data_IF_115091756745
#
_entry.id   IF_115091756745
#
_cell.length_a   1.000
_cell.length_b   1.000
_cell.length_c   1.000
_cell.angle_alpha   90.00
_cell.angle_beta   90.00
_cell.angle_gamma   90.00
#
_symmetry.space_group_name_H-M   'P 1'
#
loop_
_entity.id
_entity.type
_entity.pdbx_description
1 polymer ?
#
# COMPACT_ATOMS: atom_id res chain seq x y z
N UNK A 1 5.67 4.32 -1.60
CA UNK A 1 6.31 4.92 -0.16
C UNK A 1 7.23 5.80 -0.30
N UNK A 2 7.32 6.94 0.21
CA UNK A 2 8.36 7.64 -0.47
C UNK A 2 9.86 7.52 0.63
N UNK A 3 10.70 7.09 0.10
CA UNK A 3 11.38 6.34 0.70
C UNK A 3 12.60 5.85 -0.67
N UNK A 4 13.92 6.03 -0.31
CA UNK A 4 14.89 5.91 -1.36
C UNK A 4 14.58 4.34 -1.52
N UNK A 5 14.92 3.56 -0.94
CA UNK A 5 14.77 2.32 -1.43
C UNK A 5 13.33 1.57 -1.48
N UNK A 6 12.43 2.54 -1.66
CA UNK A 6 10.91 1.57 -2.20
C UNK A 6 11.20 2.53 -4.09
N UNK A 7 11.68 3.72 -3.69
CA UNK A 7 11.57 4.60 -5.17
C UNK A 7 12.77 3.94 -6.33
N UNK A 8 14.10 4.13 -5.54
CA UNK A 8 14.83 3.48 -6.31
C UNK A 8 14.70 2.92 -7.75
N UNK A 9 14.35 1.28 -7.04
CA UNK A 9 14.37 0.41 -8.03
C UNK A 9 13.19 0.20 -8.56
N UNK A 10 11.81 1.47 -8.61
CA UNK A 10 10.88 0.95 -9.58
C UNK A 10 11.09 2.22 -10.41
N UNK A 11 12.12 2.76 -10.48
CA UNK A 11 12.48 3.84 -11.17
C UNK A 11 13.22 3.20 -12.84
N UNK A 12 13.44 1.96 -12.67
CA UNK A 12 14.13 1.37 -13.85
C UNK A 12 12.58 0.81 -14.55
N UNK A 13 11.72 0.05 -14.10
CA UNK A 13 10.51 -0.42 -14.35
C UNK A 13 9.75 1.41 -15.01
N UNK A 14 9.36 2.08 -14.28
CA UNK A 14 9.12 3.61 -15.23
C UNK A 14 9.81 4.00 -16.61
N UNK A 15 11.56 3.78 -16.37
CA UNK A 15 11.54 3.88 -17.95
C UNK A 15 11.71 3.21 -19.30
N UNK A 16 11.72 1.78 -18.44
CA UNK A 16 10.92 0.72 -19.47
C UNK A 16 9.47 1.14 -19.91
N UNK A 17 8.35 1.39 -19.09
CA UNK A 17 7.51 1.41 -19.46
C UNK A 17 7.11 2.80 -20.52
N UNK A 18 7.84 3.85 -20.13
CA UNK A 18 7.97 5.07 -20.94
C UNK A 18 8.60 4.97 -21.61
N UNK A 19 9.60 4.17 -22.41
CA UNK A 19 10.43 3.78 -23.43
C UNK A 19 9.38 2.61 -24.70
N UNK A 20 8.78 1.94 -23.85
CA UNK A 20 7.73 1.44 -24.12
C UNK A 20 6.01 2.30 -24.93
N UNK A 21 6.23 3.57 -24.47
CA UNK A 21 5.53 4.59 -24.95
C UNK A 21 4.10 4.26 -23.90
N UNK A 22 3.95 3.90 -22.78
CA UNK A 22 3.09 4.00 -21.93
C UNK A 22 3.49 5.30 -21.59
N UNK A 23 2.63 5.77 -20.58
CA UNK A 23 1.95 7.38 -19.50
C UNK A 23 1.83 7.02 -18.58
N UNK A 24 2.78 6.94 -17.79
CA UNK A 24 3.08 6.84 -16.38
C UNK A 24 2.67 7.68 -15.61
N UNK A 25 1.78 7.96 -14.26
CA UNK A 25 1.65 8.81 -13.18
C UNK A 25 2.39 8.23 -12.09
N UNK A 26 3.45 9.26 -11.61
CA UNK A 26 4.19 8.54 -10.70
C UNK A 26 3.83 9.57 -8.80
N UNK A 27 3.10 8.71 -8.15
CA UNK A 27 2.47 9.42 -6.88
C UNK A 27 3.60 9.53 -6.05
N UNK A 28 4.19 10.20 -5.56
CA UNK A 28 5.24 10.50 -4.58
C UNK A 28 5.23 11.91 -4.04
N UNK A 29 6.15 11.65 -3.23
CA UNK A 29 6.78 13.96 -2.33
C UNK A 29 7.58 14.17 -3.37
N UNK A 30 7.45 15.76 -3.29
CA UNK A 30 8.78 16.47 -4.47
C UNK A 30 10.32 15.98 -3.90
N UNK A 31 10.87 15.44 -2.80
CA UNK A 31 11.99 15.30 -2.81
C UNK A 31 12.16 13.83 -4.00
N UNK A 32 11.42 13.42 -4.43
CA UNK A 32 11.53 12.43 -5.81
C UNK A 32 11.22 12.89 -7.13
N UNK A 33 10.64 13.89 -6.96
CA UNK A 33 10.19 15.06 -8.62
C UNK A 33 10.92 15.07 -9.70
N UNK A 34 12.80 15.08 -9.32
CA UNK A 34 13.48 15.39 -10.46
C UNK A 34 13.80 13.64 -10.94
N UNK A 35 14.00 12.70 -9.70
CA UNK A 35 14.30 11.17 -10.09
C UNK A 35 13.07 10.37 -10.95
N UNK A 36 11.82 11.05 -10.62
CA UNK A 36 10.59 10.44 -11.75
C UNK A 36 10.75 11.29 -13.04
N UNK A 37 10.67 12.29 -12.89
CA UNK A 37 10.78 12.86 -14.15
C UNK A 37 11.86 12.83 -15.21
N UNK A 38 12.90 12.74 -14.73
CA UNK A 38 14.33 11.89 -15.48
C UNK A 38 13.93 10.38 -15.68
N UNK A 39 13.28 9.56 -15.09
CA UNK A 39 12.47 8.33 -15.59
C UNK A 39 11.90 8.06 -16.73
N UNK A 40 10.89 9.99 -17.22
CA UNK A 40 10.04 10.15 -18.32
C UNK A 40 8.61 10.14 -17.63
N UNK A 41 8.06 9.92 -16.10
CA UNK A 41 7.06 9.63 -15.96
C UNK A 41 6.55 10.71 -15.33
N UNK A 42 4.94 11.39 -15.19
CA UNK A 42 4.66 12.35 -14.95
C UNK A 42 4.49 12.87 -13.76
N UNK A 43 5.59 13.53 -12.70
CA UNK A 43 5.75 13.25 -11.16
C UNK A 43 3.84 14.07 -10.84
N UNK A 44 3.28 13.51 -9.89
CA UNK A 44 2.28 13.66 -8.89
C UNK A 44 2.23 13.98 -7.39
N UNK A 45 1.74 14.99 -7.27
CA UNK A 45 2.39 15.60 -6.36
C UNK A 45 1.40 15.27 -4.93
N UNK A 46 1.95 13.74 -3.98
CA UNK A 46 1.11 12.74 -3.02
C UNK A 46 1.72 13.30 -1.93
N UNK A 47 1.18 14.14 -1.31
CA UNK A 47 1.77 15.19 0.35
C UNK A 47 0.43 15.30 0.83
N UNK A 48 -0.20 13.75 1.03
CA UNK A 48 -0.97 13.14 1.84
C UNK A 48 -0.78 12.67 3.53
N UNK A 49 -1.55 12.64 4.35
CA UNK A 49 -1.24 12.26 5.38
C UNK A 49 -1.05 10.58 5.80
N UNK A 50 -1.50 10.10 4.16
CA UNK A 50 -1.13 9.15 3.73
C UNK A 50 0.43 8.45 3.38
N UNK A 51 0.90 9.37 2.79
CA UNK A 51 2.69 9.57 2.39
C UNK A 51 3.42 10.37 3.08
N UNK A 52 2.84 10.77 3.95
CA UNK A 52 4.15 11.19 5.19
C UNK A 52 5.08 10.09 5.85
N UNK A 53 6.02 10.46 5.68
CA UNK A 53 6.83 9.50 7.02
C UNK A 53 6.95 10.01 8.33
N UNK A 54 5.60 10.22 8.85
CA UNK A 54 5.86 10.64 9.92
C UNK A 54 5.79 8.43 11.46
N UNK A 55 6.43 8.21 10.92
CA UNK A 55 6.52 7.15 11.60
C UNK A 55 8.18 7.39 12.25
N UNK A 56 7.80 7.31 14.22
CA UNK A 56 9.39 7.17 14.53
C UNK A 56 10.16 5.65 14.39
N UNK A 57 11.37 5.45 14.95
CA UNK A 57 11.63 3.80 14.81
C UNK A 57 11.14 3.12 15.62
N UNK A 58 10.72 3.65 16.87
CA UNK A 58 9.04 2.78 18.11
C UNK A 58 8.17 2.21 16.99
N UNK A 59 7.52 2.79 15.79
CA UNK A 59 6.30 3.18 15.16
C UNK A 59 6.90 1.99 14.00
N UNK A 60 7.85 1.86 13.80
CA UNK A 60 8.43 0.70 13.14
C UNK A 60 8.32 -0.49 13.25
N UNK A 61 8.68 -0.47 14.68
CA UNK A 61 9.12 -1.87 15.94
C UNK A 61 7.40 -2.35 16.03
N UNK A 62 6.88 -1.41 16.07
CA UNK A 62 4.98 -1.65 16.70
C UNK A 62 3.92 -2.39 15.52
N UNK A 63 4.84 -1.57 14.31
CA UNK A 63 4.25 -2.20 12.55
C UNK A 63 4.22 -3.62 12.67
N UNK A 64 5.13 -4.43 12.98
CA UNK A 64 5.73 -6.09 13.36
C UNK A 64 5.06 -6.69 14.35
N UNK A 65 4.85 -5.98 15.45
CA UNK A 65 4.42 -6.86 16.94
C UNK A 65 2.85 -6.09 17.17
N UNK A 66 2.17 -5.38 16.60
CA UNK A 66 0.93 -4.75 17.03
C UNK A 66 0.17 -4.60 16.09
N UNK A 67 -0.80 -5.80 16.18
CA UNK A 67 -1.17 -5.94 14.70
C UNK A 67 -3.04 -4.96 14.84
N UNK A 68 -2.86 -3.99 16.11
CA UNK A 68 -3.92 -3.33 16.08
C UNK A 68 -3.82 -2.28 16.13
N UNK A 69 -2.38 -1.89 16.56
CA UNK A 69 -1.69 -0.65 15.63
C UNK A 69 -1.79 -0.59 13.90
N UNK A 70 -0.58 -1.70 13.51
CA UNK A 70 -0.39 -1.91 11.87
C UNK A 70 -1.94 -1.41 11.71
N UNK A 71 -3.05 -2.48 11.70
CA UNK A 71 -4.64 -1.88 11.45
C UNK A 71 -4.93 -0.47 11.28
N UNK A 72 -5.00 0.19 12.52
CA UNK A 72 -5.39 1.30 12.51
C UNK A 72 -4.60 2.71 11.85
N UNK A 73 -3.48 1.75 11.76
CA UNK A 73 -2.15 2.97 11.05
C UNK A 73 -2.30 2.79 9.63
N UNK A 74 -2.87 1.78 8.91
CA UNK A 74 -3.21 1.53 7.59
C UNK A 74 -5.10 1.92 7.30
N UNK A 75 -5.42 1.68 8.33
CA UNK A 75 -6.89 2.48 7.98
C UNK A 75 -6.62 3.75 8.06
N UNK A 76 -6.55 4.33 8.49
CA UNK A 76 -5.99 5.82 8.89
C UNK A 76 -5.66 6.27 7.67
N UNK A 77 -4.70 6.05 7.02
CA UNK A 77 -3.73 6.35 6.14
C UNK A 77 -4.45 6.26 4.58
N UNK A 78 -5.31 5.10 4.37
CA UNK A 78 -6.37 4.84 3.61
C UNK A 78 -7.41 5.88 3.34
N UNK A 79 -7.87 6.27 4.36
CA UNK A 79 -9.08 6.89 4.93
C UNK A 79 -8.34 8.16 4.26
N UNK A 80 -7.56 8.82 4.56
CA UNK A 80 -6.92 10.60 4.50
C UNK A 80 -6.73 10.56 2.81
N UNK A 81 -6.22 9.11 2.59
CA UNK A 81 -5.96 9.26 0.96
C UNK A 81 -7.20 9.33 0.12
N UNK A 82 -8.11 8.48 0.49
CA UNK A 82 -9.45 8.20 0.03
C UNK A 82 -10.31 9.51 -1.23
N UNK A 83 -10.95 10.35 -0.51
CA UNK A 83 -10.86 11.90 -1.38
C UNK A 83 -10.62 12.26 -2.61
N UNK A 84 -8.67 12.31 -2.45
CA UNK A 84 -7.99 13.01 -2.99
C UNK A 84 -7.93 11.52 -4.52
N UNK A 85 -7.08 10.94 -3.74
CA UNK A 85 -6.76 9.55 -4.54
C UNK A 85 -7.82 9.11 -6.19
N UNK A 86 -9.70 8.49 -5.21
CA UNK A 86 -10.50 8.82 -5.84
C UNK A 86 -10.97 10.11 -6.70
N UNK A 87 -10.81 10.98 -6.52
CA UNK A 87 -10.95 12.10 -7.85
C UNK A 87 -9.53 12.10 -8.79
N UNK A 88 -8.78 12.02 -8.34
CA UNK A 88 -7.48 11.89 -9.42
C UNK A 88 -8.15 10.57 -10.33
N UNK A 89 -8.45 9.60 -9.55
CA UNK A 89 -8.45 8.05 -10.45
C UNK A 89 -9.52 8.26 -11.45
N UNK A 90 -10.48 9.07 -10.85
CA UNK A 90 -11.51 9.73 -11.83
C UNK A 90 -11.60 10.51 -13.06
N UNK A 91 -10.26 11.72 -13.07
CA UNK A 91 -10.28 12.33 -13.90
C UNK A 91 -9.27 12.13 -14.81
N UNK A 92 -8.34 11.13 -14.20
CA UNK A 92 -6.92 10.62 -15.24
C UNK A 92 -7.12 8.54 -14.56
N UNK A 93 -8.10 8.00 -15.23
CA UNK A 93 -8.59 6.30 -14.70
C UNK A 93 -7.10 6.15 -15.45
N UNK A 94 -6.36 5.20 -15.02
CA UNK A 94 -5.55 4.50 -15.26
C UNK A 94 -6.22 2.86 -15.92
N UNK A 95 -5.04 2.38 -16.45
CA UNK A 95 -5.70 0.88 -17.03
C UNK A 95 -4.66 -0.18 -15.94
N UNK A 96 -4.12 0.22 -15.11
CA UNK A 96 -3.08 -0.55 -13.81
C UNK A 96 -2.71 0.49 -13.20
N UNK A 97 -2.77 0.14 -11.66
CA UNK A 97 -2.21 0.47 -10.54
C UNK A 97 -1.18 -0.25 -9.91
N UNK A 98 0.20 0.00 -10.40
CA UNK A 98 1.26 -0.55 -9.67
C UNK A 98 1.62 0.28 -8.29
N UNK A 99 1.44 -0.78 -7.54
CA UNK A 99 1.67 0.03 -6.30
C UNK A 99 2.33 -0.55 -4.88
N UNK A 100 3.47 0.17 -4.43
CA UNK A 100 4.62 -0.57 -3.57
C UNK A 100 3.75 -1.18 -2.21
N UNK A 101 4.34 -2.60 -1.81
CA UNK A 101 3.99 -3.68 -1.41
C UNK A 101 3.05 -3.02 0.00
N UNK A 102 3.99 -2.15 0.68
CA UNK A 102 3.44 -1.39 1.72
C UNK A 102 2.64 0.03 1.73
N UNK A 103 2.45 -0.07 0.20
CA UNK A 103 1.32 1.39 -0.01
C UNK A 103 -0.24 0.37 -0.35
N UNK A 104 -0.50 -0.05 1.09
CA UNK A 104 -1.81 -0.33 1.00
C UNK A 104 -3.03 -0.01 0.73
N UNK A 105 -3.08 1.53 1.07
CA UNK A 105 -4.08 2.59 0.32
C UNK A 105 -4.33 2.80 -1.34
N UNK A 106 -3.21 2.43 -1.86
CA UNK A 106 -3.32 1.99 -3.02
C UNK A 106 -3.76 0.83 -3.86
N UNK A 107 -3.12 -0.44 -3.09
CA UNK A 107 -4.29 -1.68 -3.52
C UNK A 107 -5.81 -1.62 -3.39
N UNK A 108 -5.94 -0.78 -2.12
CA UNK A 108 -7.35 -0.57 -1.63
C UNK A 108 -8.11 0.48 -2.32
N UNK A 109 -7.59 1.29 -3.01
CA UNK A 109 -7.92 2.13 -4.01
C UNK A 109 -8.69 1.74 -5.71
N UNK A 110 -7.52 0.34 -5.86
CA UNK A 110 -7.49 -0.18 -7.25
C UNK A 110 -8.83 -1.03 -7.02
N UNK A 111 -9.04 -1.90 -6.01
CA UNK A 111 -10.04 -2.62 -5.70
C UNK A 111 -11.42 -1.90 -5.49
N UNK A 112 -11.40 -0.83 -4.76
CA UNK A 112 -12.92 0.07 -4.83
C UNK A 112 -13.15 0.81 -6.14
N UNK A 113 -12.06 1.00 -7.17
CA UNK A 113 -13.03 1.57 -8.23
C UNK A 113 -12.59 0.31 -9.49
N UNK A 114 -12.33 -0.86 -9.15
CA UNK A 114 -11.98 -1.82 -10.51
C UNK A 114 -11.22 -1.90 -11.16
N UNK A 115 -10.02 -1.68 -10.90
CA UNK A 115 -8.63 -1.12 -11.67
C UNK A 115 -8.03 -2.15 -11.40
N UNK A 116 -7.32 -3.13 -12.17
CA UNK A 116 -6.12 -3.77 -12.33
C UNK A 116 -5.14 -3.45 -11.53
N UNK A 117 -4.58 -4.04 -10.27
CA UNK A 117 -3.54 -3.81 -9.18
C UNK A 117 -1.93 -4.72 -9.44
N UNK A 118 -0.91 -4.18 -9.85
CA UNK A 118 0.11 -4.97 -9.63
C UNK A 118 0.83 -4.35 -8.25
N UNK A 119 1.75 -5.72 -7.34
CA UNK A 119 2.40 -5.15 -6.16
C UNK A 119 4.00 -5.11 -6.65
N UNK A 120 4.31 -4.24 -6.40
CA UNK A 120 5.82 -3.72 -6.27
C UNK A 120 6.53 -4.00 -4.70
N UNK A 121 7.06 -5.39 -4.69
CA UNK A 121 7.28 -5.57 -3.67
C UNK A 121 8.82 -5.52 -3.48
N UNK A 122 9.39 -4.48 -2.50
CA UNK A 122 10.72 -4.14 -2.52
C UNK A 122 11.31 -4.51 -1.03
N UNK A 123 10.69 -5.31 -0.60
CA UNK A 123 11.18 -6.34 1.02
C UNK A 123 10.48 -7.55 0.55
N UNK A 124 10.37 -8.54 1.93
CA UNK A 124 9.46 -9.51 1.53
C UNK A 124 8.44 -9.80 1.12
N UNK A 125 7.77 -10.40 0.33
CA UNK A 125 6.35 -10.50 0.25
C UNK A 125 5.64 -11.43 1.25
N UNK A 126 4.77 -10.66 1.42
CA UNK A 126 3.61 -11.30 2.96
C UNK A 126 2.30 -12.08 2.48
N UNK A 127 1.77 -12.77 2.45
CA UNK A 127 1.34 -14.16 1.91
C UNK A 127 0.83 -14.94 3.02
N UNK A 128 -0.38 -16.12 2.58
CA UNK A 128 -0.81 -16.97 3.59
C UNK A 128 0.31 -17.51 4.23
N UNK A 129 1.15 -18.09 3.61
CA UNK A 129 2.36 -18.95 4.16
C UNK A 129 2.85 -18.13 5.58
N UNK A 130 3.20 -16.76 4.90
CA UNK A 130 3.80 -16.49 6.38
C UNK A 130 3.14 -15.92 7.16
N UNK A 131 1.81 -15.71 7.26
CA UNK A 131 0.72 -15.36 8.07
C UNK A 131 0.91 -17.12 9.54
N UNK A 132 1.28 -17.77 8.65
CA UNK A 132 1.70 -19.09 9.64
C UNK A 132 2.22 -19.28 10.10
N UNK A 133 3.45 -18.39 10.02
CA UNK A 133 4.88 -18.30 10.79
C UNK A 133 4.25 -17.56 12.07
N UNK A 134 3.51 -16.61 11.67
CA UNK A 134 2.71 -15.39 12.88
C UNK A 134 2.34 -15.76 13.81
N UNK A 135 1.23 -16.69 14.05
CA UNK A 135 0.85 -17.93 14.66
C UNK A 135 1.18 -18.63 15.37
N UNK A 136 2.28 -19.51 15.17
CA UNK A 136 2.67 -20.51 15.64
C UNK A 136 2.75 -20.63 17.30
N UNK A 137 2.70 -19.25 17.93
CA UNK A 137 2.33 -19.49 19.69
C UNK A 137 1.17 -19.49 20.29
N UNK A 138 0.94 -19.95 20.89
CA UNK A 138 -0.55 -19.74 21.82
C UNK A 138 -0.49 -18.32 22.48
N UNK A 139 0.27 -17.35 22.88
CA UNK A 139 0.34 -16.21 23.46
C UNK A 139 -0.06 -15.70 22.01
N UNK A 140 0.61 -15.81 20.53
CA UNK A 140 -0.06 -15.12 19.70
C UNK A 140 -1.36 -15.17 18.92
N UNK A 141 -2.08 -16.18 19.08
CA UNK A 141 -3.06 -16.43 19.21
C UNK A 141 -4.15 -15.82 19.90
N UNK A 142 -3.38 -15.96 21.39
CA UNK A 142 -4.70 -15.44 22.18
C UNK A 142 -4.44 -14.17 22.03
N UNK A 143 -3.21 -12.83 21.83
CA UNK A 143 -3.51 -11.51 21.47
C UNK A 143 -4.24 -11.25 20.03
N UNK A 144 -4.45 -12.30 18.97
CA UNK A 144 -4.79 -12.34 18.09
C UNK A 144 -6.58 -12.20 18.03
N UNK A 145 -6.85 -13.02 19.40
CA UNK A 145 -8.22 -13.28 19.45
C UNK A 145 -8.68 -11.87 20.03
N UNK A 146 -7.62 -11.20 20.98
CA UNK A 146 -7.82 -10.03 21.90
C UNK A 146 -7.86 -8.64 20.78
N UNK A 147 -7.41 -9.18 20.09
CA UNK A 147 -7.48 -7.76 19.12
C UNK A 147 -8.34 -7.51 18.16
N UNK A 148 -9.31 -8.48 17.96
CA UNK A 148 -10.68 -8.88 16.81
C UNK A 148 -11.37 -7.57 17.05
N UNK A 149 -11.61 -6.81 17.99
CA UNK A 149 -12.80 -6.23 18.32
C UNK A 149 -12.50 -5.37 17.97
N UNK A 150 -10.86 -4.66 18.50
CA UNK A 150 -10.37 -3.28 17.75
C UNK A 150 -10.22 -3.24 16.15
N UNK A 151 -9.55 -4.31 15.70
CA UNK A 151 -9.64 -4.88 14.60
C UNK A 151 -10.89 -4.45 13.62
N UNK A 152 -11.81 -5.06 13.90
CA UNK A 152 -12.92 -5.15 13.03
C UNK A 152 -13.60 -3.61 13.31
N UNK A 153 -12.87 -3.31 14.18
CA UNK A 153 -13.97 -1.44 13.86
C UNK A 153 -13.21 -0.73 13.36
N UNK A 154 -11.62 -0.99 13.11
CA UNK A 154 -11.35 -0.35 11.94
C UNK A 154 -11.44 -0.77 10.89
N UNK A 155 -11.71 -2.02 10.12
CA UNK A 155 -12.20 -3.02 9.18
C UNK A 155 -13.86 -2.08 8.82
N UNK A 156 -14.61 -2.16 9.61
CA UNK A 156 -15.88 -1.42 9.97
C UNK A 156 -15.68 0.12 9.34
N UNK A 157 -14.66 0.70 9.59
CA UNK A 157 -15.02 2.17 9.34
C UNK A 157 -14.15 2.39 7.72
N UNK A 158 -13.34 1.41 7.23
CA UNK A 158 -13.12 1.03 5.18
C UNK A 158 -14.31 0.97 5.13
N UNK A 159 -15.12 0.04 5.70
CA UNK A 159 -16.28 -0.59 4.82
C UNK A 159 -17.63 0.73 4.46
N UNK A 160 -17.63 1.64 5.56
CA UNK A 160 -18.33 2.45 5.80
C UNK A 160 -17.63 4.06 4.52
N UNK A 161 -16.48 3.74 3.82
CA UNK A 161 -16.02 4.49 3.03
C UNK A 161 -16.19 3.37 1.65
N UNK A 162 -16.46 2.59 1.66
CA UNK A 162 -16.87 1.62 0.31
C UNK A 162 -15.82 0.99 0.12
N UNK A 163 -15.12 0.49 1.10
CA UNK A 163 -14.13 -0.27 1.04
C UNK A 163 -14.57 -1.89 0.95
N UNK A 164 -14.68 -2.65 -0.08
CA UNK A 164 -14.50 -4.29 0.28
C UNK A 164 -13.69 -5.09 0.71
N UNK A 165 -13.63 -4.89 1.98
CA UNK A 165 -12.46 -5.45 3.20
C UNK A 165 -13.48 -6.50 4.09
N UNK A 166 -13.00 -8.02 4.39
CA UNK A 166 -13.88 -8.89 5.02
C UNK A 166 -12.55 -9.13 6.05
N UNK A 167 -11.40 -9.06 6.22
CA UNK A 167 -10.58 -9.29 7.02
C UNK A 167 -9.29 -8.47 6.82
N UNK A 168 -8.54 -8.26 7.82
CA UNK A 168 -6.69 -7.98 7.80
C UNK A 168 -6.05 -8.07 6.74
N UNK A 169 -6.34 -9.07 6.86
CA UNK A 169 -5.45 -10.31 5.23
C UNK A 169 -5.59 -9.59 3.83
N UNK A 170 -6.85 -9.35 3.85
CA UNK A 170 -7.51 -8.86 2.43
C UNK A 170 -7.18 -7.48 1.95
N UNK A 171 -5.89 -6.76 3.06
CA UNK A 171 -5.65 -5.73 2.95
C UNK A 171 -3.98 -5.78 3.09
N UNK A 172 -3.34 -6.94 3.61
CA UNK A 172 -2.07 -6.79 3.93
C UNK A 172 -1.57 -8.13 2.90
N UNK A 173 -2.28 -9.26 2.95
CA UNK A 173 -1.77 -10.09 1.86
C UNK A 173 -1.86 -10.03 0.01
N UNK A 174 -0.28 -9.99 -0.15
CA UNK A 174 -0.11 -10.06 -1.71
C UNK A 174 -0.21 -10.92 -2.58
N UNK A 175 -0.75 -11.86 -2.32
CA UNK A 175 -0.92 -13.14 -3.56
C UNK A 175 -2.52 -13.14 -4.01
N UNK A 176 -3.26 -12.29 -3.51
CA UNK A 176 -4.72 -12.49 -3.91
C UNK A 176 -5.17 -11.75 -5.06
N UNK A 177 -4.59 -11.27 -6.16
CA UNK A 177 -5.50 -10.88 -7.31
C UNK A 177 -4.49 -10.54 -8.42
N UNK A 178 -3.24 -10.58 -8.49
CA UNK A 178 -2.05 -9.78 -9.82
C UNK A 178 -1.02 -9.90 -9.59
N UNK A 179 -0.18 -9.90 -10.43
CA UNK A 179 0.86 -9.87 -10.47
C UNK A 179 2.01 -9.54 -9.30
N UNK A 180 2.79 -10.14 -9.20
CA UNK A 180 3.76 -9.03 -8.41
C UNK A 180 5.25 -9.14 -8.35
N UNK A 181 5.94 -8.03 -9.09
CA UNK A 181 7.39 -7.80 -9.27
C UNK A 181 8.10 -7.75 -7.94
N UNK A 182 9.23 -8.65 -7.98
CA UNK A 182 9.89 -8.62 -6.80
C UNK A 182 11.23 -7.82 -7.50
N UNK A 183 11.69 -7.13 -6.76
CA UNK A 183 13.22 -6.76 -7.35
C UNK A 183 14.35 -7.51 -6.35
N UNK A 184 15.41 -8.34 -7.06
CA UNK A 184 16.24 -8.74 -6.71
C UNK A 184 17.76 -7.99 -6.70
#
# INVERSE_FOLDING_TARGET
IPAHGHTNPTLAVVRELTARGHTVRYYTTEAFRAKVEAAGAVFVPFDTEAARPGMTAADGARLGSDLTFSTKLIVDRTLAADDWLSRDLTVHPPDVIVGDSMAFWAKLAAKKHGIPFVSSTTTFAFNRFSAKVIGQNGAGFLQFLLAQPRINRQLKRLRAAGYAVKSVFDIIANDNETETVVYT
#
